data_IF_695973810554
#
_entry.id   IF_695973810554
#
_cell.length_a   1.000
_cell.length_b   1.000
_cell.length_c   1.000
_cell.angle_alpha   90.00
_cell.angle_beta   90.00
_cell.angle_gamma   90.00
#
_symmetry.space_group_name_H-M   'P 1'
#
loop_
_entity.id
_entity.type
_entity.pdbx_description
1 polymer ?
#
# COMPACT_ATOMS: atom_id res chain seq x y z
N UNK A 1 -10.32 -15.76 18.35
CA UNK A 1 -9.27 -15.57 17.26
C UNK A 1 -9.92 -14.88 16.54
N UNK A 2 -9.86 -13.45 16.97
CA UNK A 2 -10.40 -12.51 15.68
C UNK A 2 -9.92 -12.65 14.10
N UNK A 3 -10.95 -13.09 13.17
CA UNK A 3 -11.02 -13.35 12.24
C UNK A 3 -10.32 -12.55 10.79
N UNK A 4 -9.50 -12.07 11.11
CA UNK A 4 -8.89 -10.86 10.12
C UNK A 4 -9.07 -11.43 8.57
N UNK A 5 -9.90 -11.24 8.00
CA UNK A 5 -10.03 -11.37 6.45
C UNK A 5 -9.55 -10.75 5.64
N UNK A 6 -8.49 -11.53 4.91
CA UNK A 6 -8.05 -11.04 3.91
C UNK A 6 -8.55 -10.32 2.89
N UNK A 7 -8.81 -9.04 2.73
CA UNK A 7 -9.23 -8.35 1.11
C UNK A 7 -8.67 -8.46 0.21
N UNK A 8 -7.62 -8.98 0.38
CA UNK A 8 -6.57 -8.89 -0.80
C UNK A 8 -5.46 -7.88 -0.83
N UNK A 9 -5.07 -7.67 -2.06
CA UNK A 9 -3.51 -6.52 -2.12
C UNK A 9 -3.78 -5.27 -3.48
N UNK A 10 -3.81 -4.37 -2.73
CA UNK A 10 -3.60 -3.05 -3.55
C UNK A 10 -2.67 -2.54 -4.12
N UNK A 11 -2.39 -2.07 -5.32
CA UNK A 11 -1.23 -1.67 -5.58
C UNK A 11 -1.84 -0.19 -6.49
N UNK A 12 -0.74 0.56 -6.03
CA UNK A 12 -0.95 2.07 -6.23
C UNK A 12 -0.25 2.25 -7.74
N UNK A 13 -0.88 2.64 -8.88
CA UNK A 13 -0.24 2.52 -10.14
C UNK A 13 0.21 3.96 -10.48
N UNK A 14 1.03 4.78 -9.67
CA UNK A 14 1.87 5.57 -9.32
C UNK A 14 3.24 5.74 -8.64
N UNK A 15 4.43 6.88 -9.37
CA UNK A 15 5.16 6.31 -9.06
C UNK A 15 5.73 7.46 -7.60
N UNK A 16 6.13 7.39 -6.04
CA UNK A 16 6.39 7.67 -5.34
C UNK A 16 7.82 8.09 -4.94
N UNK A 17 8.32 9.67 -4.91
CA UNK A 17 9.34 9.83 -4.40
C UNK A 17 9.73 9.76 -3.18
N UNK A 18 8.88 9.40 -2.18
CA UNK A 18 9.02 9.88 -0.84
C UNK A 18 7.81 8.78 -0.30
N UNK A 19 8.19 7.91 1.02
CA UNK A 19 7.97 6.65 1.79
C UNK A 19 6.39 7.17 2.41
N UNK A 20 6.25 8.57 2.52
CA UNK A 20 5.24 9.47 2.71
C UNK A 20 3.94 9.62 2.35
N UNK A 21 4.68 10.10 0.75
CA UNK A 21 3.05 9.52 -0.16
C UNK A 21 2.76 9.01 -0.37
N UNK A 22 3.82 7.63 -0.63
CA UNK A 22 3.55 5.99 -0.75
C UNK A 22 2.14 5.45 0.34
N UNK A 23 2.62 6.08 1.98
CA UNK A 23 2.06 5.51 2.62
C UNK A 23 0.45 6.69 2.82
N UNK A 24 0.58 7.37 2.26
CA UNK A 24 -0.52 8.35 2.69
C UNK A 24 -1.69 7.79 1.30
N UNK A 25 -1.21 7.33 -0.07
CA UNK A 25 -2.36 7.00 -0.94
C UNK A 25 -2.30 5.35 -0.91
N UNK A 26 -1.49 4.92 -0.31
CA UNK A 26 -2.17 3.33 0.54
C UNK A 26 -3.44 3.70 1.35
N UNK A 27 -2.90 4.10 2.31
CA UNK A 27 -3.84 4.69 3.62
C UNK A 27 -5.51 4.83 2.61
N UNK A 28 -5.40 6.47 1.51
CA UNK A 28 -6.48 6.53 1.16
C UNK A 28 -7.47 5.65 0.52
N UNK A 29 -6.71 4.95 -0.27
CA UNK A 29 -6.73 3.48 -1.02
C UNK A 29 -7.33 2.30 -0.17
N UNK A 30 -6.66 2.01 1.00
CA UNK A 30 -7.27 1.33 1.55
C UNK A 30 -8.73 1.61 2.91
N UNK A 31 -8.44 2.67 2.70
CA UNK A 31 -9.66 3.14 3.47
C UNK A 31 -11.03 3.18 2.68
N UNK A 32 -10.76 3.73 1.19
CA UNK A 32 -11.70 3.00 -0.03
C UNK A 32 -12.46 1.95 0.10
N UNK A 33 -11.70 1.00 0.27
CA UNK A 33 -11.78 -0.86 0.03
C UNK A 33 -12.51 -0.90 1.32
N UNK A 34 -12.26 -0.57 2.04
CA UNK A 34 -13.04 -0.74 3.66
C UNK A 34 -12.46 -1.56 4.71
N UNK A 35 -10.99 -1.65 4.85
CA UNK A 35 -10.06 -2.30 5.49
C UNK A 35 -10.00 -1.51 6.48
N UNK A 36 -10.02 -2.77 7.56
CA UNK A 36 -9.41 -2.08 9.45
C UNK A 36 -7.99 -2.16 9.16
N UNK A 37 -7.47 -3.12 8.71
CA UNK A 37 -5.96 -3.12 8.77
C UNK A 37 -5.42 -3.17 6.97
N UNK A 38 -4.24 -2.58 7.33
CA UNK A 38 -3.41 -3.16 5.99
C UNK A 38 -1.67 -3.17 6.37
N UNK A 39 -1.34 -4.14 5.73
CA UNK A 39 0.27 -4.29 5.97
C UNK A 39 1.22 -3.38 4.37
N UNK A 40 1.83 -2.43 4.54
CA UNK A 40 2.24 -1.16 3.25
C UNK A 40 3.20 -2.02 3.01
N UNK A 41 3.80 -2.41 1.37
CA UNK A 41 4.72 -2.67 1.08
C UNK A 41 5.10 -1.83 0.13
N UNK A 42 6.51 -1.20 0.24
CA UNK A 42 7.70 -0.55 -0.22
C UNK A 42 8.25 -0.74 -1.11
N UNK A 43 8.29 -0.80 -2.55
CA UNK A 43 9.40 -1.64 -3.18
C UNK A 43 10.03 -0.35 -4.08
N UNK A 44 11.18 -0.15 -3.81
CA UNK A 44 12.23 0.99 -4.68
C UNK A 44 13.01 0.09 -5.67
N UNK A 45 13.06 0.74 -6.84
CA UNK A 45 13.45 -0.30 -7.56
C UNK A 45 14.79 0.06 -7.62
N UNK A 46 15.67 -1.07 -8.09
CA UNK A 46 17.43 -0.55 -8.02
C UNK A 46 17.79 -0.02 -9.06
N UNK A 47 18.19 1.09 -9.42
CA UNK A 47 18.53 1.63 -10.74
C UNK A 47 17.83 2.63 -11.04
N UNK A 48 16.55 2.56 -10.65
CA UNK A 48 15.54 3.94 -11.05
C UNK A 48 16.09 4.81 -10.17
N UNK A 49 15.94 5.80 -10.97
CA UNK A 49 15.89 7.53 -10.03
C UNK A 49 15.06 7.73 -9.41
N UNK A 50 14.67 7.16 -8.44
CA UNK A 50 13.56 7.49 -6.84
C UNK A 50 12.54 6.90 -7.37
N UNK A 51 12.05 6.16 -8.35
CA UNK A 51 10.67 5.01 -8.47
C UNK A 51 10.42 4.75 -7.70
N UNK A 52 9.38 4.63 -6.24
CA UNK A 52 8.94 3.48 -5.94
C UNK A 52 7.70 3.16 -5.87
N UNK A 53 7.17 1.76 -6.08
CA UNK A 53 6.16 1.27 -6.00
C UNK A 53 5.72 0.63 -4.79
N UNK A 54 4.27 1.45 -4.67
CA UNK A 54 3.29 1.03 -2.97
C UNK A 54 2.43 0.03 -3.72
N UNK A 55 2.59 -1.03 -2.74
CA UNK A 55 1.41 -1.95 -2.35
C UNK A 55 0.94 -1.96 -1.43
N UNK A 56 0.03 -2.65 -0.79
CA UNK A 56 -0.52 -3.37 0.34
C UNK A 56 -1.10 -4.20 0.40
N UNK A 57 -0.95 -5.33 1.88
CA UNK A 57 -2.08 -6.27 2.05
C UNK A 57 -3.28 -5.61 2.78
N UNK A 58 -4.56 -5.83 2.52
CA UNK A 58 -5.59 -5.29 3.06
C UNK A 58 -6.66 -6.17 3.92
N UNK A 59 -6.94 -5.63 4.92
CA UNK A 59 -7.36 -7.11 6.05
C UNK A 59 -8.61 -6.38 6.52
N UNK A 60 -9.79 -6.84 6.92
CA UNK A 60 -10.96 -6.38 8.11
C UNK A 60 -10.98 -7.50 8.83
#
# INVERSE_FOLDING_TARGET
>A
MDDVQSLGVIYINHNFATESEARQALNEETDAQGATYYHPILIREPGSNGNMHASADIYR
#
